data_IF_890079570360
#
_entry.id   IF_890079570360
#
_cell.length_a   1.000
_cell.length_b   1.000
_cell.length_c   1.000
_cell.angle_alpha   90.00
_cell.angle_beta   90.00
_cell.angle_gamma   90.00
#
_symmetry.space_group_name_H-M   'P 1'
#
loop_
_entity.id
_entity.type
_entity.pdbx_description
1 polymer ?
#
# COMPACT_ATOMS: atom_id res chain seq x y z
N UNK A 1 3.50 -25.95 29.09
CA UNK A 1 2.44 -26.02 28.07
C UNK A 1 3.13 -25.78 26.46
N UNK A 2 3.75 -26.47 25.87
CA UNK A 2 4.08 -26.20 24.67
C UNK A 2 3.62 -25.83 23.51
N UNK A 3 3.31 -24.16 23.04
CA UNK A 3 2.27 -23.56 21.97
C UNK A 3 2.79 -24.21 21.17
N UNK A 4 2.32 -25.38 20.18
CA UNK A 4 2.74 -25.50 18.48
C UNK A 4 2.12 -24.27 17.67
N UNK A 5 3.31 -23.52 17.33
CA UNK A 5 2.96 -22.31 16.19
C UNK A 5 1.89 -23.33 15.19
N UNK A 6 0.93 -22.71 14.93
CA UNK A 6 0.59 -23.00 13.44
C UNK A 6 1.11 -21.62 12.20
N UNK A 7 2.20 -21.50 11.71
CA UNK A 7 2.16 -20.53 10.58
C UNK A 7 1.13 -21.48 9.29
N UNK A 8 -0.14 -20.49 9.43
CA UNK A 8 -0.84 -20.11 8.01
C UNK A 8 -0.05 -19.98 6.92
N UNK A 9 0.91 -20.60 6.42
CA UNK A 9 1.19 -20.34 5.30
C UNK A 9 0.16 -19.87 4.30
N UNK A 10 -0.24 -18.66 4.07
CA UNK A 10 -1.18 -18.60 2.96
C UNK A 10 -0.49 -18.67 1.77
N UNK A 11 -0.41 -19.87 0.91
CA UNK A 11 0.57 -20.92 -0.11
C UNK A 11 -0.71 -19.96 -1.26
N UNK A 12 -0.08 -18.97 -1.85
CA UNK A 12 -0.75 -18.24 -3.04
C UNK A 12 -0.80 -18.92 -4.15
N UNK A 13 -1.59 -20.43 -4.63
CA UNK A 13 -1.44 -20.96 -5.85
C UNK A 13 -1.59 -20.56 -7.00
N UNK A 14 -0.41 -19.82 -7.63
CA UNK A 14 -0.58 -19.42 -8.97
C UNK A 14 -0.61 -20.82 -9.64
N UNK A 15 -1.82 -20.97 -10.42
CA UNK A 15 -2.45 -21.59 -11.22
C UNK A 15 -1.85 -21.05 -12.89
N UNK A 16 -0.81 -21.87 -13.13
CA UNK A 16 -0.01 -21.24 -14.16
C UNK A 16 -1.11 -22.28 -15.44
N UNK A 17 -1.65 -21.39 -16.31
CA UNK A 17 -2.94 -22.06 -17.22
C UNK A 17 -2.26 -21.54 -18.65
N UNK A 18 -2.11 -22.67 -19.07
CA UNK A 18 -1.27 -22.21 -20.64
C UNK A 18 -1.91 -21.63 -21.46
N UNK A 19 -1.23 -20.54 -21.42
CA UNK A 19 -1.94 -19.78 -22.55
C UNK A 19 -1.85 -20.36 -23.82
N UNK A 20 -3.31 -20.39 -25.19
CA UNK A 20 -3.10 -20.04 -26.09
C UNK A 20 -3.04 -19.31 -26.84
N UNK A 21 -1.66 -19.25 -27.84
CA UNK A 21 -1.59 -17.87 -28.80
C UNK A 21 -1.85 -17.74 -29.76
N UNK A 22 -3.27 -16.61 -29.03
CA UNK A 22 -3.77 -16.09 -30.69
C UNK A 22 -2.68 -14.98 -30.84
N UNK A 23 -2.43 -14.87 -31.96
CA UNK A 23 -1.91 -13.98 -32.74
C UNK A 23 -2.76 -13.16 -33.36
N UNK A 24 -2.99 -12.20 -33.40
CA UNK A 24 -3.99 -10.54 -33.11
C UNK A 24 -2.88 -9.98 -33.99
N UNK A 25 -3.07 -9.59 -35.32
CA UNK A 25 -1.75 -8.28 -35.35
C UNK A 25 -1.98 -7.24 -35.01
N UNK A 26 -1.44 -7.01 -33.52
CA UNK A 26 -1.29 -5.81 -32.71
C UNK A 26 -0.16 -4.46 -33.35
N UNK A 27 -1.21 -3.89 -33.70
CA UNK A 27 -0.31 -2.22 -34.04
C UNK A 27 0.42 -2.26 -32.14
N UNK A 28 1.64 -1.71 -32.56
CA UNK A 28 2.04 -0.96 -31.05
C UNK A 28 1.00 -0.01 -30.12
N UNK A 29 1.06 -0.30 -28.84
CA UNK A 29 0.17 0.30 -28.40
C UNK A 29 0.32 1.61 -28.29
N UNK A 30 -0.04 3.09 -28.65
CA UNK A 30 0.08 4.22 -28.26
C UNK A 30 1.13 4.16 -27.18
N UNK A 31 2.55 4.88 -27.39
CA UNK A 31 3.31 5.49 -25.80
C UNK A 31 2.84 6.23 -24.58
N UNK A 32 2.64 5.83 -23.80
CA UNK A 32 1.54 6.45 -22.48
C UNK A 32 2.38 7.84 -22.95
N UNK A 33 1.41 8.61 -22.64
CA UNK A 33 1.96 10.26 -22.72
C UNK A 33 2.97 10.82 -22.16
N UNK A 34 4.00 11.16 -22.75
CA UNK A 34 4.97 12.11 -22.01
C UNK A 34 4.69 13.21 -21.26
N UNK A 35 5.32 13.86 -20.64
CA UNK A 35 5.24 14.99 -20.08
C UNK A 35 4.04 15.76 -19.25
N UNK A 36 2.88 14.48 -19.10
CA UNK A 36 1.89 14.91 -18.08
C UNK A 36 1.79 14.23 -17.20
N UNK A 37 1.16 14.80 -16.24
CA UNK A 37 0.55 14.28 -15.14
C UNK A 37 -0.52 13.66 -15.38
N UNK A 38 -1.00 11.99 -15.08
CA UNK A 38 -1.42 11.47 -14.86
C UNK A 38 -2.13 11.43 -12.92
N UNK A 39 -3.46 11.15 -12.81
CA UNK A 39 -3.48 11.15 -11.39
C UNK A 39 -5.00 10.52 -11.68
N UNK A 40 -5.14 9.75 -9.97
CA UNK A 40 -6.68 9.10 -9.71
C UNK A 40 -6.62 10.25 -7.96
N UNK A 41 -8.02 10.34 -7.68
CA UNK A 41 -8.34 10.73 -6.08
C UNK A 41 -9.33 9.33 -5.77
N UNK A 42 -9.30 9.21 -4.47
CA UNK A 42 -10.04 8.35 -3.81
C UNK A 42 -10.91 9.04 -2.60
N UNK A 43 -12.18 8.21 -2.49
CA UNK A 43 -12.84 9.20 -1.53
C UNK A 43 -13.53 8.01 -0.50
N UNK A 44 -13.69 7.39 0.56
CA UNK A 44 -14.29 6.34 0.80
C UNK A 44 -14.96 7.04 2.48
N UNK A 45 -16.20 6.97 2.79
CA UNK A 45 -17.20 7.05 3.94
C UNK A 45 -17.99 6.08 4.44
N UNK A 46 -17.50 5.97 5.78
CA UNK A 46 -18.55 5.21 6.47
C UNK A 46 -19.29 5.80 7.78
N UNK A 47 -20.65 5.52 7.50
CA UNK A 47 -21.44 5.82 9.25
C UNK A 47 -22.49 5.03 9.33
N UNK A 48 -22.55 4.16 10.47
CA UNK A 48 -23.06 3.16 11.25
C UNK A 48 -23.48 3.32 12.49
N UNK A 49 -24.72 3.50 12.61
CA UNK A 49 -25.81 3.86 13.70
C UNK A 49 -26.49 2.96 14.31
N UNK A 50 -26.59 2.81 15.52
CA UNK A 50 -27.45 1.84 16.50
C UNK A 50 -26.68 0.51 17.15
N UNK A 51 -27.07 -0.67 17.03
CA UNK A 51 -26.26 -1.69 17.83
C UNK A 51 -24.78 -1.45 17.58
N UNK A 52 -24.18 -0.96 16.52
CA UNK A 52 -22.72 -0.89 16.47
C UNK A 52 -22.29 0.99 15.99
N UNK A 53 -21.60 1.63 16.44
CA UNK A 53 -21.72 3.18 16.64
C UNK A 53 -19.90 2.98 15.86
N UNK A 54 -19.78 3.66 14.71
CA UNK A 54 -18.72 3.60 13.90
C UNK A 54 -18.83 4.57 12.93
N UNK A 55 -17.91 5.22 13.18
CA UNK A 55 -17.58 6.22 11.36
C UNK A 55 -16.02 5.97 11.22
N UNK A 56 -16.05 6.26 9.78
CA UNK A 56 -14.76 6.66 9.13
C UNK A 56 -14.78 7.33 7.85
N UNK A 57 -13.77 7.71 7.54
CA UNK A 57 -13.26 8.34 6.75
C UNK A 57 -12.19 8.38 6.07
N UNK A 58 -11.86 8.11 4.52
CA UNK A 58 -10.00 7.81 3.99
C UNK A 58 -10.11 8.62 2.84
N UNK A 59 -9.53 8.87 2.12
CA UNK A 59 -9.16 9.46 1.65
C UNK A 59 -7.40 9.68 0.88
N UNK A 60 -7.22 9.08 -0.62
CA UNK A 60 -5.72 9.18 -1.05
C UNK A 60 -5.78 9.98 -2.68
N UNK A 61 -4.51 9.93 -3.22
CA UNK A 61 -4.54 11.07 -4.29
C UNK A 61 -3.28 10.19 -4.53
N UNK A 62 -2.99 9.71 -5.29
CA UNK A 62 -2.13 9.18 -6.39
C UNK A 62 -1.68 10.08 -8.00
N UNK A 63 -0.41 10.49 -8.31
CA UNK A 63 -0.42 10.95 -9.13
C UNK A 63 1.26 10.14 -9.89
N UNK A 64 1.27 10.63 -11.07
CA UNK A 64 2.90 10.13 -12.23
C UNK A 64 2.82 10.42 -13.24
N UNK A 65 4.16 11.14 -13.53
CA UNK A 65 4.77 11.02 -14.51
C UNK A 65 5.82 10.68 -15.17
N UNK A 66 5.59 10.56 -16.80
CA UNK A 66 6.48 9.70 -17.49
C UNK A 66 7.49 11.27 -18.56
N UNK A 67 8.75 11.23 -18.24
CA UNK A 67 9.30 12.13 -18.68
C UNK A 67 10.57 11.77 -19.25
N UNK A 68 10.65 10.72 -20.83
CA UNK A 68 11.56 10.50 -21.25
C UNK A 68 11.80 8.73 -20.26
N UNK A 69 13.64 8.66 -19.96
CA UNK A 69 13.54 7.78 -19.37
C UNK A 69 13.12 7.59 -17.37
N UNK A 70 12.73 8.94 -17.35
CA UNK A 70 12.59 9.05 -15.55
C UNK A 70 10.85 8.77 -15.10
N UNK A 71 10.44 7.85 -14.60
CA UNK A 71 9.16 7.91 -13.98
C UNK A 71 9.17 8.78 -12.66
N UNK A 72 7.95 10.07 -12.34
CA UNK A 72 8.10 10.12 -11.01
C UNK A 72 6.38 9.43 -10.56
N UNK A 73 5.94 9.24 -9.10
CA UNK A 73 4.96 8.61 -8.42
C UNK A 73 4.93 9.16 -7.10
N UNK A 74 3.74 9.68 -6.88
CA UNK A 74 3.55 9.87 -5.66
C UNK A 74 2.12 9.23 -5.05
N UNK A 75 2.08 9.15 -3.82
CA UNK A 75 1.04 8.68 -3.30
C UNK A 75 0.88 9.23 -2.05
N UNK A 76 0.11 9.97 -1.47
CA UNK A 76 -0.51 10.19 -0.07
C UNK A 76 -1.83 9.45 0.30
N UNK A 77 -2.37 9.23 1.30
CA UNK A 77 -3.35 8.78 1.80
C UNK A 77 -3.76 8.92 2.84
N UNK A 78 -4.72 9.36 3.82
CA UNK A 78 -5.40 9.75 4.76
C UNK A 78 -6.10 8.74 5.46
N UNK A 79 -6.46 7.92 6.53
CA UNK A 79 -7.45 7.33 7.39
C UNK A 79 -7.38 8.01 8.77
N UNK A 80 -8.87 8.50 8.85
CA UNK A 80 -9.71 8.95 9.96
C UNK A 80 -11.09 7.78 10.04
N UNK A 81 -11.18 7.43 11.69
CA UNK A 81 -11.87 6.54 12.34
C UNK A 81 -12.69 6.30 13.85
N UNK A 82 -13.49 6.33 14.23
CA UNK A 82 -14.21 6.05 15.62
C UNK A 82 -15.18 4.79 15.68
N UNK A 83 -15.16 4.54 16.91
CA UNK A 83 -15.55 3.26 16.98
C UNK A 83 -16.00 3.41 18.62
N UNK A 84 -17.88 3.83 18.74
CA UNK A 84 -18.50 4.07 20.14
C UNK A 84 -17.94 5.62 20.42
N UNK A 85 -17.93 6.37 19.57
CA UNK A 85 -17.40 7.69 20.03
C UNK A 85 -16.33 8.15 19.89
N UNK A 86 -14.72 7.14 19.99
CA UNK A 86 -13.91 6.53 20.72
C UNK A 86 -13.08 6.79 18.79
N UNK A 87 -11.63 8.15 18.79
CA UNK A 87 -10.86 7.67 17.76
C UNK A 87 -9.96 6.31 17.65
N UNK A 88 -10.35 5.31 16.77
CA UNK A 88 -10.24 3.80 16.52
C UNK A 88 -8.94 3.58 15.38
N UNK A 89 -9.06 4.95 14.91
CA UNK A 89 -7.48 4.79 13.67
C UNK A 89 -7.78 6.47 13.17
N UNK A 90 -6.38 6.98 13.17
CA UNK A 90 -5.51 7.80 12.43
C UNK A 90 -4.10 7.44 12.06
N UNK A 91 -4.52 8.10 10.12
CA UNK A 91 -3.32 7.64 10.00
C UNK A 91 -2.85 8.57 8.70
N UNK A 92 -1.42 8.57 8.14
CA UNK A 92 -0.98 9.65 7.38
C UNK A 92 -0.27 8.93 6.55
N UNK A 93 -0.50 8.52 5.31
CA UNK A 93 1.14 8.11 4.91
C UNK A 93 1.26 8.91 3.44
N UNK A 94 2.48 8.77 2.96
CA UNK A 94 3.15 9.79 2.37
C UNK A 94 4.12 8.86 1.37
N UNK A 95 4.16 8.56 0.38
CA UNK A 95 5.00 7.91 -0.46
C UNK A 95 5.77 8.92 -1.82
N UNK A 96 7.07 8.67 -2.10
CA UNK A 96 7.27 9.24 -3.33
C UNK A 96 8.28 8.23 -4.08
N UNK A 97 8.62 7.64 -5.22
CA UNK A 97 8.89 7.05 -6.06
C UNK A 97 9.61 7.45 -7.69
N UNK A 98 10.25 7.55 -7.85
CA UNK A 98 10.98 7.84 -9.13
C UNK A 98 12.25 6.77 -9.61
N UNK A 99 12.09 6.50 -11.03
CA UNK A 99 12.27 5.26 -11.52
C UNK A 99 12.99 5.85 -12.65
N UNK A 100 13.98 5.16 -12.92
CA UNK A 100 14.87 5.42 -14.37
C UNK A 100 14.90 4.16 -14.62
N UNK A 101 14.62 4.15 -16.14
CA UNK A 101 14.36 3.42 -17.24
C UNK A 101 16.13 2.97 -17.52
N UNK A 102 16.45 1.77 -17.50
CA UNK A 102 17.95 1.12 -17.69
C UNK A 102 17.71 0.32 -18.75
N UNK A 103 16.51 -0.21 -19.18
CA UNK A 103 15.89 -0.70 -20.31
C UNK A 103 14.24 -1.09 -20.42
N UNK A 104 14.13 -1.65 -21.34
CA UNK A 104 12.48 -1.74 -21.56
C UNK A 104 11.59 -2.29 -20.21
N UNK A 105 12.35 -3.00 -19.99
CA UNK A 105 11.99 -4.39 -19.05
C UNK A 105 12.49 -3.88 -17.26
N UNK A 106 13.96 -3.01 -17.16
CA UNK A 106 14.63 -2.89 -16.04
C UNK A 106 14.62 -1.31 -15.63
N UNK A 107 14.68 -0.95 -14.21
CA UNK A 107 14.56 -0.02 -13.88
C UNK A 107 15.35 0.37 -12.92
N UNK A 108 15.80 1.15 -12.17
CA UNK A 108 16.42 1.78 -10.74
C UNK A 108 15.71 2.68 -10.24
N UNK A 109 15.25 2.63 -9.30
CA UNK A 109 14.67 3.05 -8.15
C UNK A 109 14.93 4.38 -7.04
N UNK A 110 14.55 5.36 -6.87
CA UNK A 110 14.40 5.85 -5.17
C UNK A 110 13.19 5.86 -5.02
N UNK A 111 13.34 6.03 -3.23
CA UNK A 111 12.01 5.96 -3.03
C UNK A 111 12.24 6.79 -1.13
N UNK A 112 11.07 7.27 -1.27
CA UNK A 112 10.67 7.89 0.04
C UNK A 112 9.44 7.65 0.46
N UNK A 113 9.00 7.12 2.04
CA UNK A 113 8.34 6.74 2.64
C UNK A 113 7.95 7.42 3.54
N UNK A 114 6.99 8.27 4.14
CA UNK A 114 6.54 8.98 5.47
C UNK A 114 5.14 8.30 5.90
N UNK A 115 5.13 7.98 7.12
CA UNK A 115 3.75 7.49 7.77
C UNK A 115 3.76 7.80 9.15
N UNK A 116 3.11 8.35 9.84
CA UNK A 116 2.11 8.49 10.63
C UNK A 116 0.89 7.82 11.01
N UNK A 117 1.31 7.66 12.23
CA UNK A 117 0.36 6.40 12.40
C UNK A 117 -0.11 6.56 13.80
N UNK A 118 -1.61 6.68 14.57
CA UNK A 118 -1.39 6.76 16.07
C UNK A 118 -1.99 5.58 16.76
N UNK A 119 -1.89 4.34 15.89
CA UNK A 119 -2.45 3.52 17.15
C UNK A 119 -1.90 2.18 16.17
N UNK A 120 -0.53 2.66 15.83
CA UNK A 120 0.65 1.39 15.34
C UNK A 120 1.78 1.51 16.52
N UNK A 121 2.01 2.37 17.64
CA UNK A 121 2.59 2.97 18.33
C UNK A 121 4.42 3.11 18.10
N UNK A 122 4.01 4.23 17.01
CA UNK A 122 5.09 5.15 16.51
C UNK A 122 4.66 6.36 16.16
N UNK A 123 4.99 7.63 16.81
CA UNK A 123 4.89 8.65 15.80
C UNK A 123 5.22 9.30 14.63
N UNK A 124 6.25 8.50 14.03
CA UNK A 124 6.27 8.42 12.58
C UNK A 124 7.25 7.15 12.52
N UNK A 125 7.29 6.64 11.00
CA UNK A 125 8.07 5.86 10.73
C UNK A 125 8.19 6.46 9.37
N UNK A 126 9.96 6.83 8.83
CA UNK A 126 10.56 7.13 7.34
C UNK A 126 11.61 6.48 6.61
N UNK A 127 11.28 5.79 5.62
CA UNK A 127 12.42 5.41 4.97
C UNK A 127 12.78 5.97 3.76
N UNK A 128 13.97 5.71 3.22
CA UNK A 128 14.66 6.49 2.32
C UNK A 128 15.34 4.75 1.52
N UNK A 129 14.94 4.40 -0.17
CA UNK A 129 15.32 3.28 -0.64
C UNK A 129 15.79 3.15 -1.85
N UNK A 130 16.12 2.39 -2.24
CA UNK A 130 16.85 2.42 -3.51
C UNK A 130 17.37 1.21 -3.86
N UNK A 131 17.52 0.77 -5.07
CA UNK A 131 17.47 -0.78 -5.80
C UNK A 131 16.93 -0.85 -7.95
N UNK A 132 16.68 -2.00 -8.18
CA UNK A 132 16.46 -2.22 -8.89
C UNK A 132 15.58 -3.08 -9.06
N UNK A 133 14.67 -2.77 -10.17
CA UNK A 133 12.65 -3.94 -10.30
C UNK A 133 12.89 -3.78 -11.88
N UNK A 134 12.20 -5.11 -12.31
CA UNK A 134 12.08 -5.22 -13.35
C UNK A 134 10.44 -6.14 -13.67
N UNK A 135 9.91 -5.57 -14.50
CA UNK A 135 8.73 -5.75 -15.62
C UNK A 135 8.84 -6.90 -16.08
N UNK A 136 7.89 -8.37 -15.33
CA UNK A 136 7.74 -9.34 -15.85
C UNK A 136 6.67 -9.72 -16.86
N UNK A 137 5.68 -8.90 -16.58
CA UNK A 137 4.69 -8.80 -17.34
C UNK A 137 4.59 -7.13 -17.65
N UNK A 138 4.17 -6.76 -19.27
CA UNK A 138 3.69 -5.73 -19.16
C UNK A 138 2.86 -5.62 -20.54
N UNK A 139 1.72 -5.96 -20.55
CA UNK A 139 1.01 -5.84 -21.54
C UNK A 139 -0.59 -5.25 -21.07
N UNK A 140 -1.13 -4.87 -22.12
CA UNK A 140 -2.70 -3.97 -22.23
C UNK A 140 -3.25 -4.83 -20.96
N UNK A 141 -3.80 -6.34 -20.50
CA UNK A 141 -4.33 -6.52 -19.68
C UNK A 141 -3.68 -6.73 -18.22
N UNK A 142 -2.34 -7.63 -18.30
CA UNK A 142 -1.69 -8.03 -17.61
C UNK A 142 -0.32 -6.96 -17.02
N UNK A 143 0.18 -6.81 -15.95
CA UNK A 143 1.25 -5.93 -15.62
C UNK A 143 1.77 -6.73 -14.17
N UNK A 144 3.32 -7.13 -14.18
CA UNK A 144 3.77 -7.18 -13.03
C UNK A 144 5.27 -6.96 -13.30
N UNK A 145 5.22 -6.35 -12.17
CA UNK A 145 6.85 -5.88 -11.55
C UNK A 145 7.16 -6.30 -10.24
N UNK A 146 8.16 -6.65 -9.82
CA UNK A 146 8.94 -6.89 -8.77
C UNK A 146 10.35 -5.29 -8.98
N UNK A 147 10.63 -5.56 -7.64
CA UNK A 147 11.65 -4.56 -7.01
C UNK A 147 12.09 -5.38 -6.18
N UNK A 148 13.61 -4.88 -5.39
CA UNK A 148 14.62 -5.10 -4.81
C UNK A 148 15.30 -4.43 -4.41
N UNK A 149 15.52 -3.96 -3.24
CA UNK A 149 15.84 -2.49 -2.87
C UNK A 149 17.34 -2.62 -1.27
N UNK A 150 17.09 -2.02 -1.16
CA UNK A 150 17.78 -1.95 0.56
C UNK A 150 17.81 -0.11 0.55
N UNK A 151 17.45 0.06 2.08
CA UNK A 151 17.85 1.62 2.32
C UNK A 151 17.99 1.54 3.91
N UNK A 152 17.36 2.98 4.64
CA UNK A 152 17.34 3.26 5.81
C UNK A 152 15.82 3.47 6.26
N UNK A 153 15.83 2.95 7.65
CA UNK A 153 14.32 3.20 8.34
C UNK A 153 15.01 4.05 9.64
N UNK A 154 13.78 5.10 9.79
CA UNK A 154 13.91 5.67 10.78
C UNK A 154 12.74 5.48 11.61
N UNK A 155 12.34 5.01 12.60
CA UNK A 155 11.03 5.09 14.06
C UNK A 155 11.33 6.15 15.13
N UNK A 156 10.19 6.68 15.18
CA UNK A 156 10.08 7.05 16.40
C UNK A 156 9.00 6.44 17.46
N UNK A 157 9.59 5.12 18.19
CA UNK A 157 8.13 4.21 19.15
C UNK A 157 7.72 5.63 19.98
N UNK A 158 6.56 5.07 20.40
CA UNK A 158 5.82 5.97 21.76
C UNK A 158 5.17 4.81 22.19
N UNK A 159 4.59 5.17 23.38
CA UNK A 159 4.31 4.22 24.59
C UNK A 159 3.16 4.60 24.75
N UNK A 160 1.91 4.21 23.90
CA UNK A 160 0.28 4.35 24.39
C UNK A 160 -0.16 3.93 25.58
N UNK A 161 -0.65 5.06 26.60
CA UNK A 161 -1.70 4.17 27.63
C UNK A 161 -3.09 4.45 27.02
N UNK A 162 -4.11 3.36 27.92
CA UNK A 162 -5.26 3.50 27.03
C UNK A 162 -6.45 3.60 28.60
N UNK A 163 -7.14 3.63 28.52
CA UNK A 163 -8.15 3.80 29.76
C UNK A 163 -9.19 2.74 29.94
N UNK A 164 -9.14 1.59 30.82
CA UNK A 164 -9.58 0.60 30.66
C UNK A 164 -10.75 0.23 30.60
N UNK A 165 -11.59 0.93 30.96
CA UNK A 165 -12.86 1.17 30.75
C UNK A 165 -14.11 1.46 29.40
N UNK A 166 -12.63 2.33 29.00
CA UNK A 166 -13.23 2.87 27.71
C UNK A 166 -12.36 2.66 26.35
N UNK A 167 -11.01 2.18 26.47
CA UNK A 167 -10.28 1.99 25.32
C UNK A 167 -9.92 2.89 24.90
N UNK A 168 -10.10 4.40 25.40
CA UNK A 168 -9.84 5.87 24.75
C UNK A 168 -8.12 5.88 25.15
N UNK A 169 -7.32 6.19 24.21
CA UNK A 169 -6.13 6.92 24.51
C UNK A 169 -6.15 7.77 25.58
N UNK A 170 -5.56 8.01 26.43
CA UNK A 170 -5.08 8.50 27.48
C UNK A 170 -4.06 9.48 27.31
N UNK A 171 -2.77 9.05 27.14
CA UNK A 171 -1.59 9.22 26.77
C UNK A 171 -0.67 9.15 25.90
N UNK A 172 0.18 9.38 25.28
CA UNK A 172 1.26 9.54 24.33
C UNK A 172 2.52 9.98 24.43
N UNK A 173 3.77 9.06 24.87
CA UNK A 173 4.90 9.28 25.34
C UNK A 173 5.89 8.71 24.36
N UNK A 174 6.41 9.73 23.54
CA UNK A 174 7.36 9.77 22.42
C UNK A 174 8.82 9.25 23.02
N UNK A 175 9.14 7.91 22.62
CA UNK A 175 10.82 7.57 22.96
C UNK A 175 11.37 8.56 21.96
N UNK A 176 12.83 7.68 22.38
CA UNK A 176 13.60 8.00 21.15
C UNK A 176 13.97 7.34 19.92
N UNK A 177 14.11 8.67 18.78
CA UNK A 177 14.01 7.93 17.33
C UNK A 177 15.55 6.78 17.23
N UNK A 178 14.94 5.70 16.92
CA UNK A 178 16.02 4.54 16.20
C UNK A 178 15.82 4.81 14.52
N UNK A 179 17.35 4.39 14.40
CA UNK A 179 17.11 4.06 12.40
C UNK A 179 18.21 2.78 12.15
N UNK A 180 17.33 1.86 11.24
CA UNK A 180 18.53 0.59 10.75
C UNK A 180 18.50 1.14 9.41
N UNK A 181 19.19 -0.20 8.89
CA UNK A 181 19.28 -0.78 7.16
C UNK A 181 18.37 -1.59 7.25
N UNK A 182 17.51 -1.47 5.95
CA UNK A 182 16.64 -2.12 5.21
C UNK A 182 16.88 -2.86 4.43
N UNK A 183 16.47 -4.00 3.86
CA UNK A 183 16.05 -4.85 2.79
C UNK A 183 14.83 -4.63 2.52
N UNK A 184 14.22 -4.80 0.81
CA UNK A 184 12.80 -3.91 0.60
C UNK A 184 13.00 -4.91 -0.57
N UNK A 185 11.55 -5.98 -0.25
CA UNK A 185 10.92 -6.46 -1.68
C UNK A 185 9.83 -6.02 -2.17
N UNK A 186 9.33 -5.27 -3.14
CA UNK A 186 7.93 -4.97 -4.08
C UNK A 186 7.59 -5.64 -4.59
N UNK A 187 6.27 -6.43 -5.14
CA UNK A 187 5.47 -7.07 -6.05
C UNK A 187 4.40 -5.74 -6.07
N UNK A 188 4.54 -5.64 -7.64
CA UNK A 188 3.09 -4.91 -7.88
C UNK A 188 2.15 -5.78 -9.38
N UNK A 189 1.18 -5.91 -9.25
CA UNK A 189 0.18 -6.63 -10.08
C UNK A 189 -1.10 -5.96 -10.38
N UNK A 190 -1.10 -6.26 -11.62
CA UNK A 190 -2.28 -5.45 -11.86
C UNK A 190 -2.90 -6.60 -13.03
N UNK A 191 -4.40 -6.75 -13.06
CA UNK A 191 -5.07 -7.67 -14.67
C UNK A 191 -6.64 -6.77 -14.47
N UNK A 192 -6.89 -6.75 -16.18
CA UNK A 192 -7.95 -6.00 -16.53
C UNK A 192 -8.87 -7.14 -16.84
N UNK A 193 -9.67 -7.56 -16.01
CA UNK A 193 -10.94 -8.87 -16.21
C UNK A 193 -11.62 -8.27 -17.67
N UNK A 194 -11.79 -6.68 -17.54
CA UNK A 194 -12.70 -6.64 -18.78
C UNK A 194 -12.15 -4.64 -19.15
N UNK A 195 -12.89 -4.21 -20.07
CA UNK A 195 -12.26 -2.85 -20.05
C UNK A 195 -12.18 -1.80 -19.20
N UNK A 196 -13.59 -2.61 -18.18
CA UNK A 196 -13.97 -1.56 -16.75
C UNK A 196 -13.95 -2.26 -15.28
N UNK A 197 -12.95 -3.65 -15.50
CA UNK A 197 -12.82 -4.33 -14.29
C UNK A 197 -11.73 -4.50 -14.25
N UNK A 198 -10.92 -3.68 -13.11
CA UNK A 198 -9.45 -3.95 -13.33
C UNK A 198 -9.05 -4.76 -11.19
N UNK A 199 -8.28 -5.36 -11.32
CA UNK A 199 -8.04 -5.78 -9.95
C UNK A 199 -6.26 -5.62 -9.57
N UNK A 200 -5.72 -5.10 -8.45
CA UNK A 200 -4.54 -4.52 -8.55
C UNK A 200 -4.13 -5.28 -7.17
N UNK A 201 -3.10 -5.18 -7.23
CA UNK A 201 -2.32 -6.24 -5.74
C UNK A 201 -0.90 -5.32 -5.65
N UNK A 202 -0.70 -4.87 -4.43
CA UNK A 202 0.56 -4.47 -4.44
C UNK A 202 0.93 -4.98 -2.90
N UNK A 203 1.83 -5.28 -2.91
CA UNK A 203 3.04 -6.26 -1.90
C UNK A 203 4.42 -5.63 -1.69
N UNK A 204 4.31 -5.13 -0.14
CA UNK A 204 5.86 -4.55 0.37
C UNK A 204 6.21 -5.21 1.52
N UNK A 205 7.67 -5.48 1.33
CA UNK A 205 8.22 -5.92 2.79
C UNK A 205 9.48 -5.24 3.16
N UNK A 206 9.55 -4.73 3.97
CA UNK A 206 10.95 -3.61 4.85
C UNK A 206 11.46 -4.81 5.93
N UNK A 207 12.04 -5.42 5.42
CA UNK A 207 12.59 -6.55 6.63
C UNK A 207 14.37 -5.62 6.78
N UNK A 208 14.21 -5.56 8.56
CA UNK A 208 15.24 -4.87 9.17
C UNK A 208 15.57 -5.74 10.23
N UNK A 209 16.82 -5.51 11.14
CA UNK A 209 17.40 -6.20 11.82
C UNK A 209 16.14 -6.34 13.43
N UNK A 210 15.45 -5.22 14.04
CA UNK A 210 14.92 -4.34 14.61
C UNK A 210 13.02 -4.84 14.58
N UNK A 211 12.73 -4.82 13.09
CA UNK A 211 11.49 -4.68 12.70
C UNK A 211 11.24 -5.58 11.61
N UNK A 212 10.45 -6.40 11.00
CA UNK A 212 10.06 -6.74 10.02
C UNK A 212 8.78 -6.00 9.58
N UNK A 213 8.80 -4.70 8.76
CA UNK A 213 6.89 -4.62 8.06
C UNK A 213 6.63 -5.37 6.69
N UNK A 214 5.23 -6.26 6.47
CA UNK A 214 5.26 -6.54 5.69
C UNK A 214 3.93 -5.65 4.89
N UNK A 215 3.36 -5.29 4.18
CA UNK A 215 2.20 -4.84 3.74
C UNK A 215 1.69 -5.19 2.48
N UNK A 216 0.32 -6.03 2.47
CA UNK A 216 -0.31 -6.26 0.77
C UNK A 216 -1.57 -5.46 0.68
N UNK A 217 -1.93 -4.94 -0.30
CA UNK A 217 -2.98 -4.37 -0.87
C UNK A 217 -3.62 -5.10 -2.08
N UNK A 218 -4.56 -5.30 -1.98
CA UNK A 218 -5.38 -5.68 -3.28
C UNK A 218 -6.95 -4.70 -2.88
N UNK A 219 -7.11 -4.39 -4.14
CA UNK A 219 -8.32 -3.61 -4.36
C UNK A 219 -8.86 -4.35 -5.90
N UNK A 220 -9.96 -4.24 -6.15
CA UNK A 220 -11.01 -4.52 -7.16
C UNK A 220 -11.90 -3.17 -7.61
N UNK A 221 -11.69 -2.63 -8.69
CA UNK A 221 -12.29 -1.38 -9.37
C UNK A 221 -12.48 -1.83 -10.71
N UNK A 222 -14.00 -1.04 -10.13
CA UNK A 222 -14.78 -1.23 -11.46
C UNK A 222 -14.96 0.40 -11.60
N UNK A 223 -14.89 0.70 -13.11
CA UNK A 223 -15.56 1.75 -14.01
C UNK A 223 -16.68 1.93 -14.32
N UNK A 224 -17.35 3.04 -13.92
CA UNK A 224 -19.06 3.64 -14.06
C UNK A 224 -18.87 4.73 -15.28
N UNK A 225 -18.00 5.24 -14.98
CA UNK A 225 -17.78 6.30 -16.57
C UNK A 225 -16.43 6.56 -16.71
N UNK A 226 -15.97 7.74 -17.33
CA UNK A 226 -14.47 7.71 -18.56
C UNK A 226 -13.97 8.34 -17.30
N UNK A 227 -14.45 8.45 -16.32
CA UNK A 227 -13.70 9.26 -15.12
C UNK A 227 -14.28 8.79 -13.73
N UNK A 228 -15.10 7.97 -13.58
CA UNK A 228 -15.51 7.27 -12.09
C UNK A 228 -15.33 5.91 -11.87
N UNK A 229 -14.78 5.58 -11.14
CA UNK A 229 -15.14 4.19 -10.66
C UNK A 229 -15.23 3.94 -9.55
N UNK A 230 -15.92 2.89 -8.93
CA UNK A 230 -16.21 1.78 -7.66
C UNK A 230 -14.79 1.56 -7.12
N UNK A 231 -14.49 0.98 -6.43
CA UNK A 231 -13.13 0.50 -5.82
C UNK A 231 -13.71 0.05 -4.42
N UNK A 232 -13.45 -1.19 -4.15
CA UNK A 232 -13.28 -2.11 -3.21
C UNK A 232 -12.03 -2.66 -2.81
N UNK A 233 -11.58 -2.58 -1.39
CA UNK A 233 -9.67 -2.62 -1.16
C UNK A 233 -9.79 -3.65 0.28
N UNK A 234 -8.55 -4.43 0.43
CA UNK A 234 -8.63 -4.84 1.37
C UNK A 234 -7.12 -4.50 1.53
N UNK A 235 -6.61 -4.45 2.58
CA UNK A 235 -5.00 -3.70 3.22
C UNK A 235 -4.87 -5.21 4.49
N UNK A 236 -3.43 -5.78 4.15
CA UNK A 236 -3.05 -6.11 5.17
C UNK A 236 -1.73 -5.26 5.84
N UNK A 237 -1.81 -5.29 7.07
CA UNK A 237 -0.07 -5.07 7.36
C UNK A 237 0.29 -5.84 8.59
N UNK A 238 1.48 -6.30 8.49
CA UNK A 238 2.27 -7.61 9.17
C UNK A 238 3.34 -6.79 9.91
N UNK A 239 3.34 -6.25 11.49
CA UNK A 239 4.60 -5.36 12.07
C UNK A 239 5.01 -6.94 13.17
N UNK A 240 6.65 -7.38 12.44
CA UNK A 240 7.16 -8.31 13.37
C UNK A 240 7.17 -8.27 14.98
N UNK A 241 7.22 -6.40 15.46
CA UNK A 241 7.75 -6.51 16.19
C UNK A 241 7.27 -5.24 16.98
N UNK A 242 5.66 -5.13 17.27
CA UNK A 242 4.85 -3.63 17.57
C UNK A 242 5.28 -3.92 19.06
N UNK A 243 4.86 -2.28 19.30
CA UNK A 243 5.27 -2.27 20.78
C UNK A 243 3.85 -2.81 21.67
N UNK A 244 4.27 -3.17 22.91
CA UNK A 244 3.10 -3.66 23.43
C UNK A 244 2.22 -2.52 24.11
N UNK A 245 0.88 -2.42 24.02
CA UNK A 245 0.20 -3.93 24.13
C UNK A 245 0.05 -3.76 22.57
N UNK A 246 0.23 -3.49 21.78
CA UNK A 246 -0.53 -3.74 20.29
C UNK A 246 -0.23 -4.78 19.54
N UNK A 247 -1.26 -5.22 18.57
CA UNK A 247 -1.28 -6.70 17.78
C UNK A 247 0.04 -6.56 16.56
N UNK A 248 0.46 -7.64 16.20
CA UNK A 248 1.23 -7.64 14.98
C UNK A 248 0.63 -7.45 13.43
N UNK A 249 -0.89 -7.91 13.38
CA UNK A 249 -1.53 -7.69 12.28
C UNK A 249 -2.41 -7.03 12.50
N UNK A 250 -2.91 -5.58 11.49
CA UNK A 250 -3.83 -4.87 10.86
C UNK A 250 -4.20 -5.46 9.73
N UNK A 251 -5.71 -4.95 9.70
CA UNK A 251 -6.29 -5.18 8.74
C UNK A 251 -7.68 -3.73 8.24
N UNK A 252 -7.42 -3.63 6.65
CA UNK A 252 -8.45 -2.70 6.46
C UNK A 252 -9.04 -2.87 5.77
N UNK A 253 -10.44 -2.82 5.63
CA UNK A 253 -11.47 -2.73 4.38
C UNK A 253 -11.70 -1.67 3.41
N UNK A 254 -11.41 -1.44 2.51
CA UNK A 254 -11.91 -0.24 2.37
C UNK A 254 -12.86 -0.13 0.89
N UNK A 255 -14.05 0.87 0.70
CA UNK A 255 -14.97 1.12 -0.45
C UNK A 255 -15.01 2.69 -0.67
N UNK A 256 -14.39 2.69 -1.81
CA UNK A 256 -13.65 4.17 -2.67
C UNK A 256 -14.90 4.40 -3.71
N UNK A 257 -15.19 5.69 -3.45
CA UNK A 257 -15.28 6.57 -4.88
C UNK A 257 -13.78 6.61 -5.40
N UNK A 258 -14.13 6.44 -6.71
CA UNK A 258 -12.20 7.21 -7.16
C UNK A 258 -12.86 7.99 -8.57
N UNK A 259 -11.51 8.96 -8.53
CA UNK A 259 -11.82 9.98 -9.68
C UNK A 259 -10.54 10.25 -10.25
N UNK A 260 -10.53 10.03 -12.03
CA UNK A 260 -9.17 10.26 -12.40
C UNK A 260 -9.56 11.67 -13.48
N UNK A 261 -7.95 12.04 -13.61
CA UNK A 261 -8.08 13.33 -13.38
C UNK A 261 -6.81 13.54 -14.88
#
# INVERSE_FOLDING_TARGET
MTYTRVFATATMLIAVLPAAIVRADDAPAPPPPQHVWIGKGQFGFLDSKGNSDAESINGAIDMSRIDDAWKNAFHIEGLYGKSAGIVSAEQILAREQTDYAISTNTFAFGGLRYEHDEFDGFQYQASLTGGVGYKFIDSDADKLTAQVGAGYRRIRPETITKDPDTGAVVSRVPLDATGEAIGTVGIDYLHKFTPTTTLTNKFLVEYGSANTLAHDEIALAVKMSTRLALSVGYAITDNSNPPAPLKKVDTVTTVNLVFAF
#
